data_IF_357153026083
#
_entry.id   IF_357153026083
#
_cell.length_a   1.000
_cell.length_b   1.000
_cell.length_c   1.000
_cell.angle_alpha   90.00
_cell.angle_beta   90.00
_cell.angle_gamma   90.00
#
_symmetry.space_group_name_H-M   'P 1'
#
loop_
_entity.id
_entity.type
_entity.pdbx_description
1 polymer ?
#
# COMPACT_ATOMS: atom_id res chain seq x y z
N UNK A 1 -28.10 2.12 -21.40
CA UNK A 1 -27.90 3.12 -21.68
C UNK A 1 -26.82 3.46 -22.12
N UNK A 2 -26.06 2.71 -23.07
CA UNK A 2 -24.73 2.56 -23.56
C UNK A 2 -24.03 4.10 -24.09
N UNK A 3 -24.63 5.58 -23.72
CA UNK A 3 -24.32 6.46 -24.11
C UNK A 3 -23.32 6.86 -22.47
N UNK A 4 -24.17 6.69 -21.28
CA UNK A 4 -23.76 6.81 -20.27
C UNK A 4 -22.65 6.63 -19.65
N UNK A 5 -22.22 5.01 -20.12
CA UNK A 5 -21.05 4.21 -20.08
C UNK A 5 -19.81 4.49 -20.72
N UNK A 6 -20.20 4.99 -21.69
CA UNK A 6 -19.17 5.42 -22.70
C UNK A 6 -18.52 7.34 -22.11
N UNK A 7 -19.45 7.54 -21.65
CA UNK A 7 -18.79 9.47 -21.14
C UNK A 7 -18.39 8.86 -19.50
N UNK A 8 -18.71 8.08 -18.96
CA UNK A 8 -17.88 7.76 -18.22
C UNK A 8 -16.57 7.26 -18.47
N UNK A 9 -16.07 6.17 -19.16
CA UNK A 9 -15.16 6.30 -19.61
C UNK A 9 -13.84 7.21 -19.79
N UNK A 10 -14.98 7.74 -20.58
CA UNK A 10 -13.62 8.98 -20.91
C UNK A 10 -13.06 10.15 -19.87
N UNK A 11 -13.89 9.99 -18.88
CA UNK A 11 -13.99 10.79 -17.24
C UNK A 11 -12.46 10.41 -16.42
N UNK A 12 -11.58 9.42 -17.14
CA UNK A 12 -10.61 8.92 -16.68
C UNK A 12 -9.11 9.77 -17.10
N UNK A 13 -8.83 10.78 -15.91
CA UNK A 13 -7.78 11.08 -17.18
C UNK A 13 -6.32 10.49 -16.67
N UNK A 14 -5.81 9.62 -17.29
CA UNK A 14 -4.59 8.68 -17.61
C UNK A 14 -3.61 10.18 -17.56
N UNK A 15 -2.71 10.07 -16.65
CA UNK A 15 -1.35 11.07 -15.99
C UNK A 15 -0.10 9.69 -16.61
N UNK A 16 0.76 10.26 -17.55
CA UNK A 16 2.15 9.55 -17.63
C UNK A 16 1.74 7.80 -18.28
N UNK A 17 1.44 8.33 -19.88
CA UNK A 17 1.25 7.48 -20.30
C UNK A 17 0.20 5.54 -19.70
N UNK A 18 -0.51 6.38 -19.34
CA UNK A 18 -1.80 5.23 -18.60
C UNK A 18 -1.42 4.64 -17.55
N UNK A 19 -0.40 5.12 -16.65
CA UNK A 19 -0.12 4.41 -15.73
C UNK A 19 -0.46 4.81 -14.37
N UNK A 20 -1.04 5.95 -14.16
CA UNK A 20 -1.78 6.55 -12.70
C UNK A 20 -3.31 7.28 -13.34
N UNK A 21 -4.45 6.77 -12.55
CA UNK A 21 -5.63 7.25 -12.51
C UNK A 21 -5.87 8.11 -11.60
N UNK A 22 -6.70 8.86 -11.96
CA UNK A 22 -7.21 10.03 -10.99
C UNK A 22 -8.34 10.07 -11.06
N UNK A 23 -9.33 8.97 -10.26
CA UNK A 23 -10.89 8.97 -10.65
C UNK A 23 -11.27 9.32 -9.44
N UNK A 24 -12.94 9.50 -8.74
CA UNK A 24 -13.50 10.22 -8.16
C UNK A 24 -12.99 8.88 -6.51
N UNK A 25 -12.20 7.74 -6.80
CA UNK A 25 -12.53 6.94 -5.54
C UNK A 25 -10.40 7.02 -5.28
N UNK A 26 -10.00 7.05 -5.89
CA UNK A 26 -8.64 7.52 -5.81
C UNK A 26 -8.63 8.59 -5.07
N UNK A 27 -9.43 9.97 -5.53
CA UNK A 27 -9.26 11.11 -4.92
C UNK A 27 -9.74 10.89 -2.76
N UNK A 28 -10.51 10.35 -3.10
CA UNK A 28 -11.11 10.35 -1.88
C UNK A 28 -9.87 9.42 -1.06
N UNK A 29 -9.36 8.26 -1.34
CA UNK A 29 -8.64 8.00 -1.06
C UNK A 29 -7.06 8.63 -0.56
N UNK A 30 -6.77 9.38 -1.15
CA UNK A 30 -5.71 10.64 -1.34
C UNK A 30 -6.17 11.85 -0.13
N UNK A 31 -7.41 12.11 -0.28
CA UNK A 31 -7.89 13.16 0.98
C UNK A 31 -7.69 12.55 2.21
N UNK A 32 -8.24 10.68 2.31
CA UNK A 32 -7.99 10.01 3.65
C UNK A 32 -6.45 9.88 4.05
N UNK A 33 -5.43 10.22 2.71
CA UNK A 33 -4.21 9.78 3.49
C UNK A 33 -3.44 11.50 3.69
N UNK A 34 -3.98 12.01 3.20
CA UNK A 34 -3.55 13.87 3.37
C UNK A 34 -4.24 14.19 5.04
N UNK A 35 -5.60 13.80 5.01
CA UNK A 35 -6.20 13.78 6.73
C UNK A 35 -4.88 12.77 7.63
N UNK A 36 -4.90 11.75 7.63
CA UNK A 36 -3.46 11.12 8.19
C UNK A 36 -2.39 12.35 8.69
N UNK A 37 -1.67 12.28 7.18
CA UNK A 37 -0.64 13.18 7.80
C UNK A 37 -0.78 14.86 8.36
N UNK A 38 -1.89 15.05 8.32
CA UNK A 38 -2.06 16.48 8.88
C UNK A 38 -2.59 16.17 10.01
N UNK A 39 -3.41 14.83 10.84
CA UNK A 39 -3.11 14.57 12.26
C UNK A 39 -1.99 13.76 12.63
N UNK A 40 -1.39 13.40 12.04
CA UNK A 40 0.63 13.14 12.52
C UNK A 40 1.09 14.44 12.73
N UNK A 41 0.99 15.17 11.67
CA UNK A 41 1.89 16.85 12.17
C UNK A 41 1.46 17.14 13.07
N UNK A 42 -0.08 17.45 13.69
CA UNK A 42 -0.23 17.88 14.82
C UNK A 42 0.33 17.23 16.11
N UNK A 43 0.16 15.67 16.17
CA UNK A 43 0.61 14.80 16.97
C UNK A 43 2.08 15.19 17.25
N UNK A 44 2.68 14.97 16.02
CA UNK A 44 4.36 15.03 16.04
C UNK A 44 4.83 16.18 16.73
N UNK A 45 4.30 17.58 16.44
CA UNK A 45 4.73 18.61 16.82
C UNK A 45 4.34 18.54 18.22
N UNK A 46 3.64 18.12 19.32
CA UNK A 46 3.95 17.92 20.73
C UNK A 46 4.38 16.98 20.59
N UNK A 47 4.91 15.53 20.21
CA UNK A 47 5.92 14.90 20.74
C UNK A 47 7.49 15.56 20.50
N UNK A 48 7.87 15.90 19.54
CA UNK A 48 8.94 16.39 19.19
C UNK A 48 10.07 16.92 19.81
N UNK A 49 9.56 17.16 20.97
CA UNK A 49 10.47 17.80 22.08
C UNK A 49 11.24 16.39 22.69
N UNK A 50 10.74 15.39 22.76
CA UNK A 50 11.47 14.03 22.79
C UNK A 50 12.50 13.23 21.98
N UNK A 51 12.30 13.75 20.67
CA UNK A 51 13.31 13.36 19.81
C UNK A 51 14.25 14.42 19.06
N UNK A 52 14.60 15.55 19.68
CA UNK A 52 14.83 16.92 18.91
C UNK A 52 15.81 16.67 17.80
N UNK A 53 17.21 15.52 18.27
CA UNK A 53 17.97 15.31 16.79
C UNK A 53 17.66 14.37 15.23
N UNK A 54 16.40 13.70 15.64
CA UNK A 54 16.08 12.99 14.74
C UNK A 54 14.48 13.26 13.79
N UNK A 55 14.14 14.60 14.35
CA UNK A 55 12.95 15.57 13.86
C UNK A 55 12.96 15.20 12.42
N UNK A 56 13.63 16.05 12.01
CA UNK A 56 14.10 15.63 9.98
C UNK A 56 14.00 14.30 9.56
N UNK A 57 14.85 13.75 10.17
CA UNK A 57 14.88 12.16 9.52
C UNK A 57 13.49 11.47 9.26
N UNK A 58 12.80 11.86 10.71
CA UNK A 58 11.41 11.46 10.66
C UNK A 58 10.45 12.10 9.59
N UNK A 59 10.39 13.54 9.91
CA UNK A 59 9.84 14.33 8.57
C UNK A 59 9.71 13.69 7.16
N UNK A 60 11.03 13.52 6.58
CA UNK A 60 11.46 13.37 5.34
C UNK A 60 10.97 11.69 5.10
N UNK A 61 10.75 9.96 6.33
CA UNK A 61 10.29 9.28 5.76
C UNK A 61 8.77 9.33 5.71
N UNK A 62 8.28 10.16 6.66
CA UNK A 62 7.12 10.32 6.74
C UNK A 62 6.51 10.83 5.27
N UNK A 63 7.17 11.67 4.65
CA UNK A 63 6.88 12.41 3.79
C UNK A 63 7.11 11.41 2.31
N UNK A 64 7.89 10.51 2.36
CA UNK A 64 8.29 9.36 1.55
C UNK A 64 7.15 8.18 1.87
N UNK A 65 7.08 7.93 2.56
CA UNK A 65 6.06 6.93 3.02
C UNK A 65 4.62 7.29 2.15
N UNK A 66 4.18 8.63 2.76
CA UNK A 66 2.90 8.98 2.29
C UNK A 66 3.02 9.19 0.59
N UNK A 67 3.94 9.41 0.03
CA UNK A 67 3.98 9.85 -1.28
C UNK A 67 4.12 8.22 -1.94
N UNK A 68 4.56 7.14 -1.26
CA UNK A 68 4.51 6.26 -1.76
C UNK A 68 2.83 5.47 -2.02
N UNK A 69 2.13 5.45 -1.03
CA UNK A 69 1.16 4.97 -0.30
C UNK A 69 -0.10 5.98 -1.35
N UNK A 70 -0.57 6.93 -1.43
CA UNK A 70 -0.80 8.31 -2.69
C UNK A 70 -0.51 7.21 -4.06
N UNK A 71 0.89 7.01 -4.68
CA UNK A 71 1.26 6.11 -6.09
C UNK A 71 0.51 5.10 -5.89
N UNK A 72 0.34 4.45 -4.63
CA UNK A 72 -0.17 2.99 -4.59
C UNK A 72 -1.73 2.85 -5.08
N UNK A 73 -2.07 3.83 -4.71
CA UNK A 73 -3.80 4.50 -4.27
C UNK A 73 -4.05 4.89 -5.93
N UNK A 74 -3.13 6.08 -6.75
CA UNK A 74 -3.46 5.77 -8.33
C UNK A 74 -2.83 4.96 -9.38
N UNK A 75 -2.47 4.05 -8.58
CA UNK A 75 -2.02 2.87 -9.70
C UNK A 75 -2.82 2.41 -10.41
N UNK A 76 -2.81 2.59 -12.03
CA UNK A 76 -3.30 1.94 -12.74
C UNK A 76 -3.23 0.27 -13.28
N UNK A 77 -1.31 0.00 -13.12
CA UNK A 77 -1.05 -1.65 -12.97
C UNK A 77 -0.44 -2.06 -11.50
N UNK A 78 -0.65 -3.44 -11.57
CA UNK A 78 0.48 -4.54 -10.67
C UNK A 78 1.30 -3.95 -10.47
N UNK A 79 2.70 -3.25 -11.08
CA UNK A 79 3.66 -2.57 -10.94
C UNK A 79 3.63 -1.41 -10.09
N UNK A 80 2.75 -0.90 -10.77
CA UNK A 80 3.01 0.78 -9.94
C UNK A 80 2.87 0.55 -8.66
N UNK A 81 1.30 -0.17 -8.57
CA UNK A 81 1.19 -0.57 -6.77
C UNK A 81 2.09 -1.03 -6.50
N UNK A 82 2.80 -2.33 -6.56
CA UNK A 82 3.78 -2.77 -5.74
C UNK A 82 5.05 -1.73 -5.73
N UNK A 83 4.90 -0.75 -6.59
CA UNK A 83 6.79 0.55 -6.76
C UNK A 83 6.48 0.94 -5.16
N UNK A 84 4.82 1.86 -5.24
CA UNK A 84 4.11 2.73 -4.66
C UNK A 84 3.98 1.81 -2.90
N UNK A 85 3.62 0.67 -2.60
CA UNK A 85 3.77 -0.10 -1.74
C UNK A 85 4.71 -0.21 -1.41
N UNK A 86 6.42 -0.62 -1.93
CA UNK A 86 7.54 -0.36 -1.51
C UNK A 86 8.16 0.77 -0.76
N UNK A 87 7.76 1.62 -2.27
CA UNK A 87 8.15 3.42 -1.29
C UNK A 87 7.85 3.91 0.22
N UNK A 88 6.36 3.49 0.34
CA UNK A 88 6.00 3.41 1.62
C UNK A 88 6.14 2.91 2.87
N UNK A 89 6.57 1.69 2.26
CA UNK A 89 6.71 0.32 3.74
C UNK A 89 8.25 0.15 4.03
N UNK A 90 8.93 0.70 3.21
CA UNK A 90 10.57 0.86 3.26
C UNK A 90 10.56 2.06 4.13
N UNK A 91 9.72 3.03 3.70
CA UNK A 91 9.66 4.07 4.89
C UNK A 91 9.31 4.11 6.17
N UNK A 92 8.63 3.46 5.94
CA UNK A 92 7.65 2.71 7.68
C UNK A 92 9.01 2.03 8.17
N UNK A 93 9.26 1.07 7.52
CA UNK A 93 11.01 0.05 8.40
C UNK A 93 11.90 0.64 8.69
N UNK A 94 12.28 1.96 8.26
CA UNK A 94 13.21 2.92 8.61
C UNK A 94 12.66 3.79 9.82
N UNK A 95 11.30 4.08 9.44
CA UNK A 95 10.74 4.72 10.88
C UNK A 95 10.56 4.54 11.81
N UNK A 96 10.18 3.10 11.90
CA UNK A 96 10.05 2.08 13.04
C UNK A 96 11.86 1.54 13.91
N UNK A 97 12.79 1.79 13.19
CA UNK A 97 13.93 1.74 13.55
C UNK A 97 14.51 3.16 14.00
N UNK A 98 14.30 4.26 14.11
CA UNK A 98 14.69 5.28 14.10
C UNK A 98 15.73 5.57 15.82
N UNK A 99 14.90 4.90 16.48
CA UNK A 99 15.37 5.22 17.59
C UNK A 99 16.94 4.24 17.95
N UNK A 100 17.49 4.33 17.43
CA UNK A 100 18.64 3.59 17.44
C UNK A 100 19.44 3.17 18.39
N UNK A 101 19.57 3.61 19.49
CA UNK A 101 20.26 3.64 20.54
C UNK A 101 19.41 2.48 21.76
N UNK A 102 17.89 2.06 21.30
CA UNK A 102 17.03 1.55 21.81
C UNK A 102 16.74 -0.44 21.02
N UNK A 103 17.16 -1.03 21.95
CA UNK A 103 17.10 -2.67 21.46
C UNK A 103 15.53 -2.62 20.94
N UNK A 104 14.38 -2.72 21.35
CA UNK A 104 13.13 -2.64 20.93
C UNK A 104 12.80 -2.00 19.68
N UNK A 105 13.58 -0.95 19.50
CA UNK A 105 13.24 0.33 17.81
C UNK A 105 14.00 -0.57 17.10
N UNK A 106 15.25 -1.30 16.84
CA UNK A 106 15.96 -2.04 16.11
C UNK A 106 14.97 -3.18 16.25
N UNK A 107 14.64 -4.26 17.23
CA UNK A 107 14.17 -5.55 16.81
C UNK A 107 12.67 -5.22 16.01
N UNK A 108 11.94 -3.74 16.66
CA UNK A 108 10.87 -3.47 15.64
C UNK A 108 11.42 -3.94 14.22
N UNK A 109 12.35 -2.41 13.78
CA UNK A 109 12.53 -2.33 12.37
C UNK A 109 12.79 -3.87 11.41
N UNK A 110 13.77 -4.41 12.25
CA UNK A 110 14.47 -5.91 11.69
C UNK A 110 13.26 -6.98 11.46
N UNK A 111 12.35 -7.09 12.44
CA UNK A 111 11.27 -7.69 12.29
C UNK A 111 10.23 -7.36 11.52
N UNK A 112 9.70 -6.00 11.13
CA UNK A 112 8.74 -5.55 10.58
C UNK A 112 9.71 -6.00 8.86
N UNK A 113 10.77 -5.18 8.81
CA UNK A 113 11.17 -5.58 7.43
C UNK A 113 11.34 -6.93 6.90
N UNK A 114 11.85 -7.92 7.50
CA UNK A 114 11.96 -9.33 6.87
C UNK A 114 10.75 -9.69 6.92
N UNK A 115 9.67 -9.65 7.47
CA UNK A 115 8.28 -10.07 7.48
C UNK A 115 7.55 -9.22 6.45
N UNK A 116 7.60 -7.85 6.10
CA UNK A 116 7.56 -7.11 5.43
C UNK A 116 7.67 -7.62 3.72
N UNK A 117 9.19 -7.78 3.72
CA UNK A 117 9.71 -8.07 2.34
C UNK A 117 9.22 -9.31 2.43
N UNK A 118 8.87 -10.32 3.19
CA UNK A 118 8.49 -11.50 2.88
C UNK A 118 7.04 -11.45 1.70
N UNK A 119 6.60 -10.97 2.64
CA UNK A 119 4.94 -10.57 2.40
C UNK A 119 5.09 -9.63 0.83
N UNK A 120 5.84 -9.32 0.44
CA UNK A 120 6.24 -8.09 -0.68
C UNK A 120 6.73 -9.23 -2.12
N UNK A 121 7.39 -10.08 -1.67
CA UNK A 121 7.86 -11.50 -2.71
C UNK A 121 6.53 -12.25 -2.90
N UNK A 122 5.67 -12.58 -1.85
CA UNK A 122 4.50 -13.34 -2.19
C UNK A 122 3.49 -12.04 -3.37
N UNK A 123 3.65 -10.95 -3.05
CA UNK A 123 2.77 -9.99 -4.07
C UNK A 123 3.07 -9.96 -5.15
N UNK A 124 4.62 -10.13 -5.48
CA UNK A 124 5.37 -9.64 -6.62
C UNK A 124 5.11 -11.22 -7.33
N UNK A 125 5.22 -12.34 -6.84
CA UNK A 125 4.57 -13.82 -7.24
C UNK A 125 3.47 -13.68 -8.34
N UNK A 126 2.29 -12.66 -7.25
CA UNK A 126 1.17 -12.91 -7.68
C UNK A 126 1.03 -12.52 -8.66
N UNK A 127 1.44 -10.96 -9.16
CA UNK A 127 2.16 -10.46 -10.22
C UNK A 127 2.38 -11.46 -11.32
N UNK A 128 3.44 -11.62 -11.42
CA UNK A 128 4.06 -12.75 -12.09
C UNK A 128 3.20 -13.47 -12.60
N UNK A 129 2.62 -14.37 -11.78
CA UNK A 129 1.59 -15.20 -12.38
C UNK A 129 0.30 -15.21 -12.99
N UNK A 130 -0.10 -13.36 -12.78
CA UNK A 130 -1.18 -13.06 -13.87
C UNK A 130 -0.43 -12.73 -15.07
N UNK A 131 0.49 -12.42 -14.70
CA UNK A 131 1.38 -12.11 -16.74
C UNK A 131 1.35 -13.08 -16.99
N UNK A 132 1.72 -14.53 -16.47
CA UNK A 132 2.18 -15.39 -17.08
C UNK A 132 1.32 -15.98 -17.88
N UNK A 133 0.22 -15.87 -17.58
CA UNK A 133 -1.38 -16.37 -17.57
C UNK A 133 -2.17 -15.73 -18.66
N UNK A 134 -2.55 -14.23 -18.52
CA UNK A 134 -2.99 -13.32 -19.33
C UNK A 134 -2.46 -12.34 -19.96
N UNK A 135 -1.00 -12.40 -19.50
CA UNK A 135 -0.08 -11.14 -20.55
C UNK A 135 -0.55 -9.91 -20.29
N UNK A 136 -1.33 -9.48 -19.50
CA UNK A 136 -2.02 -7.97 -18.75
C UNK A 136 -0.87 -7.73 -17.51
N UNK A 137 -0.93 -6.78 -17.67
CA UNK A 137 -0.10 -5.83 -16.00
C UNK A 137 -1.27 -5.01 -15.74
N UNK A 138 -2.04 -4.37 -16.29
CA UNK A 138 -3.34 -3.58 -15.81
C UNK A 138 -4.11 -4.26 -14.94
N UNK A 139 -4.75 -3.70 -13.64
CA UNK A 139 -5.73 -4.29 -13.10
C UNK A 139 -7.20 -3.94 -13.49
N UNK A 140 -7.52 -3.09 -14.20
CA UNK A 140 -8.91 -2.95 -14.53
C UNK A 140 -9.16 -4.17 -16.46
N UNK A 141 -8.05 -3.57 -16.88
CA UNK A 141 -7.56 -5.02 -18.24
C UNK A 141 -7.90 -6.25 -17.55
N UNK A 142 -7.40 -6.35 -16.71
CA UNK A 142 -7.24 -8.29 -16.07
C UNK A 142 -8.87 -8.46 -15.66
N UNK A 143 -9.55 -7.01 -14.98
CA UNK A 143 -10.72 -7.54 -14.05
C UNK A 143 -11.87 -7.83 -15.67
N UNK A 144 -11.43 -7.14 -17.04
CA UNK A 144 -12.02 -7.03 -18.56
C UNK A 144 -11.95 -8.23 -19.07
N UNK A 145 -10.55 -9.33 -18.85
CA UNK A 145 -10.12 -9.69 -19.00
C UNK A 145 -10.63 -11.31 -18.69
N UNK A 146 -10.72 -11.57 -17.16
CA UNK A 146 -11.52 -12.09 -16.21
C UNK A 146 -13.18 -12.15 -16.73
N UNK A 147 -13.54 -11.17 -16.95
CA UNK A 147 -15.43 -11.17 -17.07
C UNK A 147 -15.63 -11.79 -18.48
N UNK A 148 -14.89 -11.22 -19.56
CA UNK A 148 -14.70 -12.11 -20.79
C UNK A 148 -14.79 -13.24 -21.03
N UNK A 149 -13.65 -13.94 -19.70
CA UNK A 149 -13.37 -15.72 -20.04
C UNK A 149 -14.34 -16.56 -19.07
N UNK A 150 -15.21 -15.73 -18.49
CA UNK A 150 -16.53 -16.02 -17.14
C UNK A 150 -15.29 -16.71 -15.92
N UNK A 151 -15.98 -16.43 -15.22
CA UNK A 151 -15.88 -16.84 -14.06
C UNK A 151 -15.43 -18.41 -13.78
N UNK A 152 -16.32 -19.09 -14.58
CA UNK A 152 -16.13 -21.06 -14.46
C UNK A 152 -15.00 -21.40 -15.55
N UNK A 153 -14.07 -20.47 -16.49
CA UNK A 153 -13.31 -20.65 -17.39
C UNK A 153 -11.62 -20.19 -16.72
N UNK A 154 -11.66 -19.37 -15.53
CA UNK A 154 -10.23 -18.62 -15.43
C UNK A 154 -9.56 -19.23 -14.78
N UNK A 155 -7.95 -19.15 -15.89
CA UNK A 155 -7.07 -20.20 -15.15
C UNK A 155 -6.61 -20.35 -13.93
N UNK A 156 -6.21 -21.46 -13.47
CA UNK A 156 -5.88 -21.72 -12.11
C UNK A 156 -4.72 -20.52 -11.34
N UNK A 157 -3.74 -20.50 -12.55
CA UNK A 157 -2.50 -19.67 -12.46
C UNK A 157 -3.00 -18.07 -12.18
N UNK A 158 -4.04 -17.19 -12.67
CA UNK A 158 -4.43 -16.21 -12.46
C UNK A 158 -5.51 -16.12 -11.63
N UNK A 159 -5.88 -17.44 -10.56
CA UNK A 159 -6.89 -16.91 -9.36
C UNK A 159 -5.79 -17.40 -8.46
N UNK A 160 -4.65 -18.57 -8.17
CA UNK A 160 -3.80 -18.00 -7.63
C UNK A 160 -3.30 -17.18 -7.48
N UNK A 161 -2.52 -16.12 -8.49
CA UNK A 161 -1.94 -14.86 -8.64
C UNK A 161 -2.73 -13.80 -7.82
N UNK A 162 -4.26 -14.11 -8.22
CA UNK A 162 -4.90 -12.89 -7.08
C UNK A 162 -5.10 -13.01 -5.86
N UNK A 163 -5.01 -14.51 -5.29
CA UNK A 163 -5.15 -14.91 -3.79
C UNK A 163 -3.63 -14.22 -3.21
N UNK A 164 -2.31 -14.71 -4.17
CA UNK A 164 -1.20 -13.86 -3.76
C UNK A 164 -0.81 -12.55 -4.07
N UNK A 165 -1.58 -11.86 -4.38
CA UNK A 165 -1.78 -10.42 -4.09
C UNK A 165 -2.49 -10.02 -3.13
N UNK A 166 -3.71 -10.61 -2.80
CA UNK A 166 -4.50 -10.37 -1.69
C UNK A 166 -4.00 -10.49 -0.35
N UNK A 167 -3.05 -12.24 0.06
CA UNK A 167 -2.30 -12.54 1.32
C UNK A 167 -1.28 -11.12 1.60
N UNK A 168 -0.56 -10.74 -0.03
CA UNK A 168 0.63 -9.89 0.09
C UNK A 168 -0.26 -8.50 1.11
N UNK A 169 -1.41 -7.47 0.42
CA UNK A 169 -2.24 -6.32 0.97
C UNK A 169 -2.65 -7.06 2.32
N UNK A 170 -3.27 -8.14 2.48
CA UNK A 170 -3.90 -8.30 4.33
C UNK A 170 -3.13 -8.46 5.10
N UNK A 171 -1.21 -8.45 4.53
CA UNK A 171 -0.08 -9.28 5.56
C UNK A 171 -0.13 -7.09 5.80
N UNK A 172 0.53 -6.45 4.83
CA UNK A 172 -0.22 -4.76 5.83
C UNK A 172 -1.14 -4.03 6.21
N UNK A 173 -2.25 -5.06 6.02
CA UNK A 173 -3.54 -4.57 7.26
C UNK A 173 -2.98 -5.15 8.62
N UNK A 174 -2.42 -6.29 8.59
CA UNK A 174 -2.19 -6.85 9.67
C UNK A 174 -4.16 -7.61 9.56
N UNK A 175 -4.07 -8.24 8.73
CA UNK A 175 -5.21 -9.03 9.19
C UNK A 175 -5.07 -10.25 9.52
N UNK A 176 -5.78 -10.99 10.39
CA UNK A 176 -5.86 -12.70 10.54
C UNK A 176 -5.79 -13.43 9.40
N UNK A 177 -4.54 -14.39 9.45
CA UNK A 177 -3.71 -14.71 10.15
C UNK A 177 -2.35 -13.61 10.57
N UNK A 178 -2.35 -12.54 9.34
CA UNK A 178 -1.02 -12.54 8.98
C UNK A 178 -0.46 -11.03 10.02
N UNK A 179 -1.37 -11.27 11.68
CA UNK A 179 -1.13 -10.07 12.35
C UNK A 179 -0.20 -10.00 13.28
N UNK A 180 0.72 -10.99 13.25
CA UNK A 180 2.01 -11.28 14.08
C UNK A 180 2.99 -10.55 14.29
N UNK A 181 3.36 -9.72 13.44
CA UNK A 181 4.35 -8.72 13.15
C UNK A 181 3.72 -7.50 14.28
N UNK A 182 2.55 -7.22 13.84
CA UNK A 182 2.17 -5.88 14.78
C UNK A 182 2.48 -5.35 15.79
N UNK A 183 1.91 -6.19 16.81
CA UNK A 183 2.37 -5.94 18.16
C UNK A 183 3.62 -5.52 18.66
N UNK A 184 4.61 -6.52 18.17
CA UNK A 184 6.20 -6.40 18.24
C UNK A 184 6.27 -5.35 17.76
N UNK A 185 6.24 -4.53 16.48
CA UNK A 185 6.51 -3.24 15.74
C UNK A 185 5.95 -2.20 16.69
N UNK A 186 4.77 -2.38 16.77
CA UNK A 186 4.12 -1.21 17.60
C UNK A 186 4.60 -1.06 19.07
N UNK A 187 5.17 -1.67 19.66
CA UNK A 187 5.40 -1.68 20.76
C UNK A 187 7.06 -1.18 21.27
N UNK A 188 7.98 -1.43 19.88
CA UNK A 188 9.31 -1.16 20.02
C UNK A 188 9.34 0.20 18.86
N UNK A 189 8.33 0.70 18.31
CA UNK A 189 8.10 1.70 17.29
C UNK A 189 8.17 3.12 18.75
N UNK A 190 8.91 3.80 18.18
CA UNK A 190 8.50 5.02 19.09
C UNK A 190 6.96 5.80 18.78
N UNK A 191 6.52 6.23 19.98
CA UNK A 191 5.45 6.30 20.61
C UNK A 191 4.35 7.06 19.35
N UNK A 192 5.49 8.28 18.79
CA UNK A 192 4.74 9.81 18.00
C UNK A 192 4.28 8.99 16.64
N UNK A 193 4.77 8.21 16.02
CA UNK A 193 5.09 7.97 14.88
C UNK A 193 4.23 6.60 14.83
N UNK A 194 4.12 5.53 15.25
CA UNK A 194 2.88 4.46 15.50
C UNK A 194 1.49 4.69 15.50
N UNK A 195 0.99 5.86 15.48
CA UNK A 195 -0.25 6.33 15.04
C UNK A 195 -0.31 6.64 13.63
N UNK A 196 0.74 6.85 12.84
CA UNK A 196 0.81 7.33 11.66
C UNK A 196 0.94 5.81 11.01
N UNK A 197 1.90 5.06 11.65
CA UNK A 197 2.16 3.85 10.74
C UNK A 197 0.76 2.82 10.92
N UNK A 198 -0.18 2.47 12.09
CA UNK A 198 -1.08 2.09 12.05
C UNK A 198 -2.18 2.38 10.71
N UNK A 199 -2.13 3.71 10.82
CA UNK A 199 -3.22 3.91 9.55
C UNK A 199 -3.03 4.13 8.54
N UNK A 200 -1.70 5.00 7.65
CA UNK A 200 -1.43 4.84 6.73
C UNK A 200 -1.19 3.96 5.94
N UNK A 201 -0.53 2.88 6.09
CA UNK A 201 -0.62 1.90 5.67
C UNK A 201 -2.27 0.78 5.27
N UNK A 202 -2.82 0.84 6.49
CA UNK A 202 -4.36 0.12 6.68
C UNK A 202 -5.33 1.04 5.92
N UNK A 203 -4.80 2.00 5.67
CA UNK A 203 -6.27 3.11 4.76
C UNK A 203 -6.09 2.93 3.58
N UNK A 204 -4.52 2.84 3.37
CA UNK A 204 -3.95 2.79 1.53
C UNK A 204 -4.46 1.28 0.92
N UNK A 205 -4.05 0.37 1.82
CA UNK A 205 -4.45 -1.06 1.84
C UNK A 205 -5.76 -1.45 1.49
N UNK A 206 -6.66 -1.01 2.14
CA UNK A 206 -7.91 -1.11 1.98
C UNK A 206 -8.64 -0.56 0.86
N UNK A 207 -8.39 0.46 0.53
CA UNK A 207 -8.56 1.01 -0.93
C UNK A 207 -8.12 0.57 -1.89
N UNK A 208 -7.25 0.20 -1.71
CA UNK A 208 -6.63 -0.49 -3.28
C UNK A 208 -7.18 -1.97 -3.04
N UNK A 209 -7.37 -2.97 -2.19
CA UNK A 209 -8.50 -4.19 -1.92
C UNK A 209 -9.81 -3.60 -2.35
N UNK A 210 -10.47 -2.69 -1.95
CA UNK A 210 -11.52 -1.69 -2.54
C UNK A 210 -11.71 -1.89 -4.10
N UNK A 211 -10.81 -1.48 -4.60
CA UNK A 211 -10.38 -1.27 -6.12
C UNK A 211 -10.02 -2.90 -6.77
N UNK A 212 -9.44 -3.95 -6.38
CA UNK A 212 -9.40 -5.10 -6.96
C UNK A 212 -10.90 -5.65 -6.45
N UNK A 213 -11.12 -6.05 -5.99
CA UNK A 213 -12.82 -5.82 -5.68
C UNK A 213 -13.74 -5.48 -6.59
N UNK A 214 -13.83 -4.52 -7.00
CA UNK A 214 -14.61 -4.00 -8.13
C UNK A 214 -14.19 -4.49 -9.40
#
# INVERSE_FOLDING_TARGET
DRSSAASDVYKRQSYFTEKILLDEFALVGNVLVGMVLLFTFNSFWKTSELIEDKTTEALILILMSASGFLLMIDAENFIMLFIGLEIGSISLYALAGLNRGDQLSNEAALKYFLLGSLASCIFVYGIALIYVSLSIIGVYETSIAISFIGPDNVPLTTFVGLILIIVGLLFKVAAAPFQAWAPDVYQGSPTGYVGYMATVAKVSSFIVLSLIHI
#
